data_IF_198044839295
#
_entry.id   IF_198044839295
#
_cell.length_a   1.000
_cell.length_b   1.000
_cell.length_c   1.000
_cell.angle_alpha   90.00
_cell.angle_beta   90.00
_cell.angle_gamma   90.00
#
_symmetry.space_group_name_H-M   'P 1'
#
loop_
_entity.id
_entity.type
_entity.pdbx_description
1 polymer ?
#
# COMPACT_ATOMS: atom_id res chain seq x y z
N UNK A 1 -14.99 -2.05 4.06
CA UNK A 1 -13.61 -2.75 3.18
C UNK A 1 -13.20 -3.58 4.23
N UNK A 2 -12.57 -4.69 4.31
CA UNK A 2 -11.60 -5.14 5.12
C UNK A 2 -10.87 -5.19 3.97
N UNK A 3 -9.36 -5.24 5.01
CA UNK A 3 -8.08 -5.12 4.57
C UNK A 3 -7.47 -6.26 5.33
N UNK A 4 -7.25 -7.30 4.54
CA UNK A 4 -6.19 -8.31 5.27
C UNK A 4 -4.44 -8.52 4.80
N UNK A 5 -3.52 -8.44 5.42
CA UNK A 5 -2.28 -8.64 5.04
C UNK A 5 -2.02 -10.15 5.22
N UNK A 6 -1.04 -10.01 4.37
CA UNK A 6 -0.13 -11.51 4.17
C UNK A 6 1.36 -10.88 4.35
N UNK A 7 2.23 -11.56 5.06
CA UNK A 7 3.81 -11.24 5.13
C UNK A 7 4.38 -12.41 5.39
N UNK A 8 5.57 -12.28 4.72
CA UNK A 8 7.06 -13.24 5.31
C UNK A 8 8.01 -12.63 5.65
N UNK A 9 9.14 -13.04 5.74
CA UNK A 9 10.45 -11.97 5.88
C UNK A 9 10.71 -10.89 4.73
N UNK A 10 10.61 -11.19 4.00
CA UNK A 10 11.30 -10.16 2.61
C UNK A 10 10.33 -9.91 1.95
N UNK A 11 8.85 -10.33 2.14
CA UNK A 11 7.65 -9.81 1.08
C UNK A 11 6.08 -10.08 1.78
N UNK A 12 5.74 -8.86 1.61
CA UNK A 12 4.00 -9.03 1.88
C UNK A 12 3.08 -8.46 0.69
N UNK A 13 1.91 -8.29 1.48
CA UNK A 13 0.49 -8.08 0.52
C UNK A 13 -0.53 -7.64 1.23
N UNK A 14 -0.86 -5.97 1.17
CA UNK A 14 -2.76 -6.16 1.51
C UNK A 14 -3.74 -6.48 0.61
N UNK A 15 -4.72 -6.82 1.08
CA UNK A 15 -5.53 -7.03 0.27
C UNK A 15 -6.99 -6.58 0.55
N UNK A 16 -7.81 -6.22 -0.30
CA UNK A 16 -8.89 -5.38 0.15
C UNK A 16 -9.86 -6.64 -0.86
N UNK A 17 -11.25 -6.86 -0.08
CA UNK A 17 -12.28 -7.30 -0.80
C UNK A 17 -13.77 -6.40 -0.95
N UNK A 18 -13.74 -6.42 -1.93
CA UNK A 18 -15.52 -5.60 -2.35
C UNK A 18 -15.90 -6.05 -3.25
N UNK A 19 -17.68 -6.09 -2.92
CA UNK A 19 -18.08 -6.55 -3.82
C UNK A 19 -17.98 -8.21 -4.55
N UNK A 20 -17.23 -9.08 -3.70
CA UNK A 20 -16.80 -10.59 -4.24
C UNK A 20 -15.38 -10.21 -5.78
N UNK A 21 -15.12 -8.97 -5.23
CA UNK A 21 -14.02 -8.78 -6.28
C UNK A 21 -12.78 -8.36 -4.95
N UNK A 22 -11.38 -8.57 -5.54
CA UNK A 22 -10.29 -8.51 -4.85
C UNK A 22 -9.17 -7.65 -5.13
N UNK A 23 -8.65 -6.65 -4.88
CA UNK A 23 -7.44 -5.91 -5.67
C UNK A 23 -6.61 -5.89 -4.05
N UNK A 24 -5.05 -5.65 -4.47
CA UNK A 24 -3.81 -5.86 -4.14
C UNK A 24 -2.83 -5.37 -4.08
N UNK A 25 -1.52 -4.71 -3.06
CA UNK A 25 -0.73 -4.23 -2.98
C UNK A 25 0.41 -4.72 -2.66
N UNK A 26 1.21 -5.23 -3.20
CA UNK A 26 2.39 -5.53 -2.73
C UNK A 26 3.47 -5.25 -2.04
N UNK A 27 4.72 -5.60 -1.78
CA UNK A 27 5.47 -4.47 -1.05
C UNK A 27 6.94 -5.82 -1.01
N UNK A 28 8.28 -5.48 -0.87
CA UNK A 28 9.63 -5.94 -0.57
C UNK A 28 9.74 -5.42 0.75
N UNK A 29 10.07 -6.40 2.15
CA UNK A 29 11.06 -5.58 3.10
C UNK A 29 12.33 -5.81 3.32
N UNK A 30 12.75 -4.47 2.88
CA UNK A 30 14.29 -4.28 2.76
C UNK A 30 14.86 -4.02 4.42
N UNK A 31 14.60 -3.98 5.20
CA UNK A 31 15.01 -3.81 6.66
C UNK A 31 13.37 -3.65 7.87
N UNK A 32 13.94 -3.50 8.62
CA UNK A 32 12.76 -3.76 9.70
C UNK A 32 11.89 -2.41 9.79
N UNK A 33 12.72 -1.24 9.10
CA UNK A 33 12.32 0.11 9.15
C UNK A 33 12.34 0.81 7.57
N UNK A 34 12.09 -0.95 6.87
CA UNK A 34 11.64 0.44 5.67
C UNK A 34 11.02 -1.09 4.64
N UNK A 35 10.05 -0.65 4.20
CA UNK A 35 9.51 -1.50 2.97
C UNK A 35 9.71 -0.50 1.78
N UNK A 36 9.26 -1.76 0.43
CA UNK A 36 9.17 -1.24 -0.75
C UNK A 36 7.98 -1.50 -1.38
N UNK A 37 7.00 -0.53 -1.57
CA UNK A 37 5.65 -1.02 -2.53
C UNK A 37 5.96 -0.90 -4.04
N UNK A 38 6.01 -1.89 -4.27
CA UNK A 38 6.39 -1.97 -5.80
C UNK A 38 5.38 -2.76 -6.65
N UNK A 39 4.14 -2.91 -6.64
CA UNK A 39 2.84 -3.29 -7.63
C UNK A 39 1.56 -2.96 -6.49
N UNK A 40 0.56 -2.56 -7.61
CA UNK A 40 -0.53 -2.05 -6.77
C UNK A 40 -1.76 -2.41 -7.97
N UNK A 41 -2.65 -3.45 -7.87
CA UNK A 41 -3.57 -3.93 -8.88
C UNK A 41 -4.83 -3.98 -7.78
N UNK A 42 -5.80 -3.35 -8.78
CA UNK A 42 -7.28 -3.33 -9.07
C UNK A 42 -7.86 -3.13 -9.86
N UNK A 43 -8.72 -4.27 -10.09
CA UNK A 43 -9.94 -5.08 -10.93
C UNK A 43 -10.42 -4.10 -11.52
N UNK A 44 -11.22 -4.34 -12.79
CA UNK A 44 -11.74 -3.06 -13.49
C UNK A 44 -13.12 -3.36 -12.24
N UNK A 45 -13.71 -3.92 -12.40
CA UNK A 45 -15.07 -4.02 -11.40
C UNK A 45 -15.12 -3.34 -10.29
N UNK A 46 -13.67 -2.82 -9.61
CA UNK A 46 -13.29 -2.48 -8.07
C UNK A 46 -12.98 -0.72 -8.77
N UNK A 47 -12.64 -0.30 -10.07
CA UNK A 47 -12.72 1.01 -10.24
C UNK A 47 -13.66 2.23 -10.37
N UNK A 48 -12.77 3.20 -9.48
CA UNK A 48 -14.10 4.31 -9.01
C UNK A 48 -14.13 4.13 -7.58
N UNK A 49 -14.34 2.63 -6.88
CA UNK A 49 -14.69 2.74 -5.77
C UNK A 49 -13.46 2.60 -4.98
N UNK A 50 -12.66 3.33 -5.22
CA UNK A 50 -12.00 3.53 -4.04
C UNK A 50 -10.75 2.44 -3.15
N UNK A 51 -10.62 1.64 -3.74
CA UNK A 51 -10.06 0.27 -3.38
C UNK A 51 -8.43 0.23 -3.26
N UNK A 52 -7.46 1.01 -4.41
CA UNK A 52 -6.21 1.14 -4.04
C UNK A 52 -6.27 2.33 -3.41
N UNK A 53 -6.90 3.28 -3.21
CA UNK A 53 -6.56 4.63 -2.16
C UNK A 53 -6.63 4.15 -0.89
N UNK A 54 -7.94 2.92 -0.27
CA UNK A 54 -7.86 1.94 0.80
C UNK A 54 -6.37 1.66 0.80
N UNK A 55 -5.94 0.65 0.34
CA UNK A 55 -4.61 0.09 0.40
C UNK A 55 -3.34 0.80 0.34
N UNK A 56 -3.62 1.91 -0.21
CA UNK A 56 -2.75 2.86 -0.62
C UNK A 56 -2.39 3.48 1.18
N UNK A 57 -3.44 4.01 1.50
CA UNK A 57 -3.87 4.73 3.20
C UNK A 57 -3.35 3.74 4.38
N UNK A 58 -4.11 2.58 3.81
CA UNK A 58 -3.56 1.58 5.11
C UNK A 58 -2.21 1.19 5.48
N UNK A 59 -1.51 1.68 4.34
CA UNK A 59 0.04 0.96 4.08
C UNK A 59 0.76 1.99 5.06
N UNK A 60 0.27 3.27 4.66
CA UNK A 60 1.14 4.87 4.99
C UNK A 60 0.56 4.66 6.96
N UNK A 61 -0.39 4.19 7.08
CA UNK A 61 -1.33 4.03 8.69
C UNK A 61 -0.18 2.99 9.43
N UNK A 62 0.01 1.66 8.95
CA UNK A 62 0.34 0.72 8.90
C UNK A 62 2.54 1.25 9.52
N UNK A 63 3.09 2.10 8.24
CA UNK A 63 4.19 2.61 8.27
C UNK A 63 4.60 3.79 9.65
N UNK A 64 3.34 4.09 10.22
CA UNK A 64 3.31 4.93 11.08
C UNK A 64 3.68 4.46 12.26
N UNK A 65 2.28 3.68 12.52
CA UNK A 65 1.92 2.29 13.65
C UNK A 65 3.48 1.46 14.12
N UNK A 66 4.31 1.03 13.12
CA UNK A 66 5.41 0.50 13.25
C UNK A 66 6.57 1.29 13.04
N UNK A 67 6.70 2.67 12.60
CA UNK A 67 7.96 3.38 12.95
C UNK A 67 8.36 2.85 11.46
N UNK A 68 7.86 2.35 10.38
CA UNK A 68 8.90 2.73 9.37
C UNK A 68 8.82 3.04 8.40
N UNK A 69 9.35 3.25 7.03
CA UNK A 69 9.44 4.11 5.85
C UNK A 69 9.14 3.16 4.96
N UNK A 70 8.45 4.22 3.81
CA UNK A 70 7.93 3.38 2.30
C UNK A 70 8.27 3.92 1.29
N UNK A 71 9.10 3.16 0.87
CA UNK A 71 9.58 3.41 -1.49
C UNK A 71 8.69 3.41 -1.87
N UNK A 72 8.03 4.23 -2.64
CA UNK A 72 7.13 4.35 -3.34
C UNK A 72 7.71 3.81 -5.33
N UNK A 73 7.64 2.56 -5.09
CA UNK A 73 8.59 2.39 -6.80
C UNK A 73 6.93 2.14 -7.84
N UNK A 74 5.95 1.39 -7.03
CA UNK A 74 4.81 1.58 -8.26
C UNK A 74 4.27 2.75 -8.47
N UNK A 75 3.73 3.39 -10.01
CA UNK A 75 3.39 4.37 -10.31
C UNK A 75 2.70 5.04 -9.64
N UNK A 76 1.49 3.98 -9.03
CA UNK A 76 0.25 4.37 -8.37
C UNK A 76 0.70 5.03 -6.94
N UNK A 77 1.01 4.16 -6.26
CA UNK A 77 1.53 4.56 -4.96
C UNK A 77 2.61 6.10 -5.37
N UNK A 78 3.52 6.23 -6.21
CA UNK A 78 3.95 7.26 -6.46
C UNK A 78 2.77 8.50 -6.40
N UNK A 79 1.89 8.15 -7.68
CA UNK A 79 1.19 9.14 -7.78
C UNK A 79 0.13 9.61 -6.31
N UNK A 80 -0.11 8.56 -5.59
CA UNK A 80 -0.80 8.83 -4.31
C UNK A 80 0.22 9.91 -3.48
N UNK A 81 1.31 9.26 -3.32
CA UNK A 81 2.29 10.35 -2.19
C UNK A 81 2.19 11.96 -2.84
N UNK A 82 1.85 12.19 -3.92
CA UNK A 82 2.44 13.34 -4.92
C UNK A 82 0.54 13.88 -4.59
N UNK A 83 -0.30 13.24 -4.83
CA UNK A 83 -1.97 13.94 -3.80
C UNK A 83 -2.20 14.45 -3.13
N UNK A 84 -1.14 13.72 -1.93
CA UNK A 84 -1.15 13.71 -0.38
C UNK A 84 0.05 13.86 0.68
N UNK A 85 0.74 15.40 0.53
CA UNK A 85 1.84 15.63 0.72
C UNK A 85 1.57 15.58 2.05
N UNK A 86 1.06 15.30 3.11
CA UNK A 86 0.98 14.75 4.15
C UNK A 86 1.61 13.51 4.74
N UNK A 87 1.38 11.99 3.50
CA UNK A 87 1.75 11.23 3.52
C UNK A 87 3.67 10.91 3.87
N UNK A 88 3.93 12.17 3.64
CA UNK A 88 5.60 12.71 3.46
C UNK A 88 6.41 12.39 4.79
N UNK A 89 5.52 12.15 5.55
CA UNK A 89 6.50 11.80 6.93
C UNK A 89 7.18 10.38 7.23
N UNK A 90 6.28 9.34 6.16
CA UNK A 90 6.81 7.86 6.37
C UNK A 90 6.80 7.83 4.70
N UNK A 91 7.12 8.64 3.54
CA UNK A 91 8.35 8.14 2.29
C UNK A 91 9.69 8.63 2.73
N UNK A 92 10.09 7.50 1.92
CA UNK A 92 11.50 7.79 1.62
C UNK A 92 11.41 7.70 0.06
N UNK A 93 12.35 8.92 -0.46
CA UNK A 93 12.71 8.83 -1.79
C UNK A 93 12.33 10.17 -2.27
#
# INVERSE_FOLDING_TARGET
>A
MDIAQEETNTKGRYTATLDGHTGEMTYSRSSPHLIIVDHTFVPDALRGKGVGQALALHAIEEARKGSWKIIPLCPFMRAQVMRHPEWRDVIQG
#
